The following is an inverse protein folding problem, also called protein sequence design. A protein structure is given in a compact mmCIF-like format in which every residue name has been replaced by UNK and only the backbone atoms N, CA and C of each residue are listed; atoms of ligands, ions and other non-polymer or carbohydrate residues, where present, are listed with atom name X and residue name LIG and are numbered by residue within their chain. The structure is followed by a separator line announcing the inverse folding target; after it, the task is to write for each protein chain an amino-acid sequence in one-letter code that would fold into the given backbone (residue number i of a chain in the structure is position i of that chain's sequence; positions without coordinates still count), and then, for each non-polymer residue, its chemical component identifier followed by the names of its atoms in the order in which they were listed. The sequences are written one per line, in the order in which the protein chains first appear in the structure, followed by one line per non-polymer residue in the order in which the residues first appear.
data_IF_538507174042
#
_entry.id   IF_538507174042
#
_cell.length_a   1.000
_cell.length_b   1.000
_cell.length_c   1.000
_cell.angle_alpha   90.00
_cell.angle_beta   90.00
_cell.angle_gamma   90.00
#
_symmetry.space_group_name_H-M   'P 1'
#
loop_
_entity.id
_entity.type
_entity.pdbx_description
1 polymer ?
#
# COMPACT_ATOMS: atom_id res chain seq x y z
N UNK A 1 -10.09 -3.58 -22.61
CA UNK A 1 -8.67 -3.63 -21.96
C UNK A 1 -8.51 -5.03 -22.19
N UNK A 2 -7.83 -5.96 -22.43
CA UNK A 2 -7.62 -7.67 -22.33
C UNK A 2 -6.32 -7.49 -21.14
N UNK A 3 -6.77 -7.89 -20.07
CA UNK A 3 -5.83 -8.28 -19.28
C UNK A 3 -5.76 -9.70 -19.04
N UNK A 4 -4.45 -10.48 -18.95
CA UNK A 4 -4.30 -11.82 -18.79
C UNK A 4 -2.79 -11.89 -17.86
N UNK A 5 -3.20 -13.04 -17.09
CA UNK A 5 -2.55 -13.67 -15.91
C UNK A 5 -1.59 -14.40 -16.41
N UNK A 6 0.03 -14.12 -16.62
CA UNK A 6 0.94 -14.93 -16.87
C UNK A 6 1.55 -15.76 -15.76
N UNK A 7 1.14 -15.20 -14.72
CA UNK A 7 2.10 -16.61 -13.73
C UNK A 7 1.23 -15.80 -12.15
N UNK A 8 1.05 -17.09 -11.39
CA UNK A 8 0.53 -16.82 -9.75
C UNK A 8 1.83 -17.59 -8.80
N UNK A 9 2.55 -16.65 -8.31
CA UNK A 9 3.77 -17.73 -7.70
C UNK A 9 4.11 -16.85 -6.25
N UNK A 10 4.31 -18.05 -4.82
CA UNK A 10 4.51 -17.22 -3.68
C UNK A 10 6.10 -16.74 -4.15
N UNK A 11 6.33 -15.52 -3.52
CA UNK A 11 7.93 -14.78 -3.28
C UNK A 11 8.05 -15.21 -1.62
N UNK A 12 8.99 -16.23 -1.09
CA UNK A 12 9.35 -16.01 0.13
C UNK A 12 10.89 -15.36 0.52
N UNK A 13 10.47 -15.17 1.48
CA UNK A 13 12.37 -14.40 1.94
C UNK A 13 13.35 -15.13 1.36
N UNK A 14 14.64 -14.56 1.27
CA UNK A 14 15.33 -15.17 0.87
C UNK A 14 16.34 -16.01 1.58
N UNK A 15 16.34 -15.99 2.82
CA UNK A 15 16.36 -16.95 3.86
C UNK A 15 15.34 -17.62 4.56
N UNK A 16 14.03 -18.77 4.00
CA UNK A 16 13.04 -18.82 4.92
C UNK A 16 13.37 -19.50 6.35
N UNK A 17 14.23 -20.52 5.80
CA UNK A 17 14.39 -21.05 7.37
C UNK A 17 14.98 -20.18 8.59
N UNK A 18 15.87 -18.99 8.31
CA UNK A 18 15.84 -17.49 9.30
C UNK A 18 15.68 -16.85 10.11
N UNK A 19 14.10 -17.08 8.77
CA UNK A 19 12.92 -15.83 9.11
C UNK A 19 12.19 -17.07 9.84
N UNK A 20 11.96 -18.26 9.74
CA UNK A 20 10.82 -19.27 10.75
C UNK A 20 11.54 -19.26 12.18
N UNK A 21 12.52 -18.89 12.37
CA UNK A 21 12.92 -19.00 13.97
C UNK A 21 12.70 -17.72 14.74
N UNK A 22 12.17 -16.70 13.51
CA UNK A 22 12.00 -15.49 14.79
C UNK A 22 10.37 -15.57 15.00
N UNK A 23 10.59 -14.53 16.48
CA UNK A 23 9.37 -15.23 17.42
C UNK A 23 8.06 -14.07 16.56
N UNK A 24 6.84 -14.48 16.97
CA UNK A 24 5.50 -13.83 16.04
C UNK A 24 5.85 -12.43 16.22
N UNK A 25 5.17 -11.91 15.33
CA UNK A 25 5.16 -10.01 15.74
C UNK A 25 4.27 -10.24 16.36
N UNK A 26 4.20 -9.26 17.32
CA UNK A 26 2.74 -8.77 18.05
C UNK A 26 2.17 -7.64 17.82
N UNK A 27 0.77 -7.13 16.84
CA UNK A 27 0.24 -6.58 16.54
C UNK A 27 -0.11 -5.56 17.84
N UNK A 28 0.28 -3.99 17.72
CA UNK A 28 0.36 -3.50 18.55
C UNK A 28 -1.51 -2.87 19.17
N UNK A 29 -1.92 -2.13 20.27
CA UNK A 29 -3.22 -1.91 20.05
C UNK A 29 -4.20 -1.14 18.94
N UNK A 30 -3.61 -0.17 18.24
CA UNK A 30 -4.27 0.27 17.25
C UNK A 30 -4.87 -0.50 16.04
N UNK A 31 -3.63 -1.73 15.62
CA UNK A 31 -3.79 -2.42 15.06
C UNK A 31 -4.92 -3.31 14.68
N UNK A 32 -4.60 -3.83 15.98
CA UNK A 32 -6.09 -4.26 16.54
C UNK A 32 -7.98 -3.74 16.05
N UNK A 33 -7.76 -2.21 16.40
CA UNK A 33 -8.87 -1.37 15.76
C UNK A 33 -9.18 -1.53 14.42
N UNK A 34 -8.43 -1.77 13.15
CA UNK A 34 -8.46 -2.11 12.15
C UNK A 34 -9.29 -3.03 11.49
N UNK A 35 -10.14 -2.51 10.98
CA UNK A 35 -10.85 -4.10 10.08
C UNK A 35 -9.58 -4.92 9.65
N UNK A 36 -9.80 -6.26 9.14
CA UNK A 36 -9.25 -6.63 8.12
C UNK A 36 -9.17 -5.94 6.66
N UNK A 37 -8.65 -5.50 6.13
CA UNK A 37 -8.48 -4.54 4.80
C UNK A 37 -7.38 -4.42 4.70
N UNK A 38 -7.27 -3.86 3.08
CA UNK A 38 -6.01 -4.00 2.26
C UNK A 38 -6.17 -2.52 2.02
N UNK A 39 -4.66 -1.99 2.32
CA UNK A 39 -4.41 -0.56 1.60
C UNK A 39 -4.15 -0.76 0.08
N UNK A 40 -4.43 -0.45 -0.52
CA UNK A 40 -3.88 -0.25 -2.25
C UNK A 40 -2.92 0.69 -2.85
N UNK A 41 -1.85 0.18 -3.70
CA UNK A 41 -1.05 1.28 -3.68
C UNK A 41 -1.03 0.64 -5.61
N UNK A 42 -0.60 1.46 -6.22
CA UNK A 42 -0.23 1.41 -7.96
C UNK A 42 0.84 2.59 -7.81
N UNK A 43 2.41 1.73 -8.59
CA UNK A 43 2.88 2.82 -9.13
C UNK A 43 3.67 3.06 -10.66
N UNK A 44 3.33 3.61 -11.09
CA UNK A 44 3.80 3.45 -12.74
C UNK A 44 4.67 3.98 -13.12
N UNK A 45 5.59 3.23 -14.00
CA UNK A 45 7.10 3.26 -14.27
C UNK A 45 7.26 3.23 -16.20
N UNK A 46 8.05 4.40 -16.45
CA UNK A 46 8.82 3.75 -17.55
C UNK A 46 9.28 2.80 -17.99
N UNK A 47 9.74 2.22 -19.35
CA UNK A 47 9.90 1.14 -19.59
C UNK A 47 11.56 1.11 -19.34
N UNK A 48 12.15 0.39 -17.97
CA UNK A 48 13.50 0.07 -17.43
C UNK A 48 14.64 0.31 -18.71
N UNK A 49 15.17 1.76 -19.08
CA UNK A 49 16.28 1.35 -19.65
C UNK A 49 17.54 1.11 -19.32
N UNK A 50 17.53 0.07 -18.18
CA UNK A 50 18.32 -0.69 -17.98
C UNK A 50 18.67 -1.70 -18.86
N UNK A 51 20.30 -1.83 -19.26
CA UNK A 51 20.71 -2.74 -20.26
C UNK A 51 20.60 -4.07 -20.05
N UNK A 52 21.07 -4.54 -18.97
CA UNK A 52 20.68 -5.69 -18.50
C UNK A 52 19.29 -6.42 -18.24
N UNK A 53 18.15 -5.77 -18.31
CA UNK A 53 17.10 -6.48 -17.91
C UNK A 53 16.39 -6.36 -19.29
N UNK A 54 16.63 -6.41 -20.29
CA UNK A 54 15.78 -5.68 -21.98
C UNK A 54 14.78 -7.22 -21.99
N UNK A 55 14.71 -8.28 -21.37
CA UNK A 55 13.48 -9.43 -21.28
C UNK A 55 12.78 -8.76 -20.06
N UNK A 56 11.47 -9.29 -20.40
CA UNK A 56 10.73 -9.45 -19.60
C UNK A 56 10.79 -10.14 -18.34
N UNK A 57 11.04 -11.20 -18.78
CA UNK A 57 11.16 -12.59 -18.10
C UNK A 57 12.43 -12.54 -17.11
N UNK A 58 13.37 -11.47 -16.97
CA UNK A 58 15.00 -11.19 -16.65
C UNK A 58 14.28 -10.13 -15.41
N UNK A 59 13.86 -9.02 -16.10
CA UNK A 59 12.93 -8.02 -15.22
C UNK A 59 11.79 -8.31 -14.09
N UNK A 60 11.13 -9.84 -14.04
CA UNK A 60 10.83 -10.30 -13.25
C UNK A 60 11.43 -11.20 -12.50
N UNK A 61 12.27 -11.73 -13.24
CA UNK A 61 13.35 -12.30 -11.49
C UNK A 61 13.72 -11.71 -11.06
N UNK A 62 14.46 -10.26 -11.36
CA UNK A 62 14.73 -9.50 -11.11
C UNK A 62 14.31 -8.71 -9.80
N UNK A 63 13.01 -8.74 -10.02
CA UNK A 63 12.04 -8.00 -9.04
C UNK A 63 11.60 -9.06 -8.26
N UNK A 64 11.35 -10.04 -8.09
CA UNK A 64 10.93 -11.58 -7.30
C UNK A 64 12.49 -11.78 -5.89
N UNK A 65 13.78 -11.58 -7.30
CA UNK A 65 15.09 -11.76 -6.19
C UNK A 65 15.33 -10.23 -4.56
N UNK A 66 14.21 -8.94 -5.29
CA UNK A 66 14.76 -8.04 -4.79
C UNK A 66 13.56 -8.04 -3.87
N UNK A 67 12.31 -8.75 -4.06
CA UNK A 67 11.68 -8.64 -2.72
C UNK A 67 11.42 -9.52 -1.82
N UNK A 68 12.42 -11.30 -2.55
CA UNK A 68 12.80 -11.68 -1.36
C UNK A 68 13.87 -11.66 -0.65
N UNK A 69 14.67 -10.24 -1.16
CA UNK A 69 15.76 -9.93 -0.05
C UNK A 69 14.86 -8.88 1.01
N UNK A 70 14.36 -8.22 0.46
CA UNK A 70 13.47 -7.18 1.21
C UNK A 70 12.45 -8.04 2.37
N UNK A 71 12.11 -9.23 1.85
CA UNK A 71 11.53 -9.55 3.01
C UNK A 71 12.32 -10.42 4.08
N UNK A 72 13.69 -10.83 3.45
CA UNK A 72 14.42 -11.16 5.44
C UNK A 72 14.53 -10.19 5.90
N UNK A 73 14.85 -8.87 5.86
CA UNK A 73 14.74 -7.79 6.61
C UNK A 73 13.16 -7.20 6.97
N UNK A 74 12.52 -7.17 6.02
CA UNK A 74 10.80 -7.16 6.39
C UNK A 74 10.24 -8.10 6.55
N UNK A 75 10.46 -9.40 7.43
CA UNK A 75 9.92 -10.69 7.75
C UNK A 75 8.48 -10.50 8.32
N UNK A 76 7.69 -9.51 8.71
CA UNK A 76 6.39 -9.55 9.20
C UNK A 76 5.80 -9.50 7.94
N UNK A 77 6.01 -9.06 7.09
CA UNK A 77 5.43 -8.58 5.40
C UNK A 77 5.15 -9.90 4.82
N UNK A 78 5.98 -11.21 5.15
CA UNK A 78 6.03 -12.56 4.13
C UNK A 78 5.15 -13.19 5.05
N UNK A 79 4.41 -13.28 6.30
CA UNK A 79 3.18 -13.39 7.29
C UNK A 79 1.89 -14.07 7.51
N UNK A 80 1.61 -14.10 7.89
CA UNK A 80 -0.40 -14.41 8.01
C UNK A 80 -0.71 -13.56 9.34
N UNK A 81 -1.34 -12.95 9.24
CA UNK A 81 -2.12 -12.28 10.87
C UNK A 81 -3.15 -13.64 11.05
N UNK A 82 -3.07 -13.48 12.32
CA UNK A 82 -3.74 -15.12 13.01
C UNK A 82 -4.94 -14.59 13.66
N UNK A 83 -5.46 -15.55 13.95
CA UNK A 83 -7.27 -15.67 14.37
C UNK A 83 -7.31 -15.08 15.55
N UNK A 84 -6.42 -14.61 16.13
CA UNK A 84 -6.94 -14.16 17.70
C UNK A 84 -6.95 -12.24 17.32
N UNK A 85 -6.27 -12.05 15.88
CA UNK A 85 -6.05 -10.54 16.08
C UNK A 85 -5.29 -10.03 16.90
N UNK A 86 -4.08 -11.12 17.50
CA UNK A 86 -3.13 -10.65 18.11
C UNK A 86 -1.78 -10.28 17.75
N UNK A 87 -1.23 -11.48 16.57
CA UNK A 87 -0.02 -11.47 16.38
C UNK A 87 0.59 -11.70 14.47
N UNK A 88 1.51 -11.66 13.97
CA UNK A 88 1.70 -11.89 12.63
C UNK A 88 2.62 -13.08 13.02
N UNK A 89 2.73 -14.57 12.29
CA UNK A 89 3.44 -16.00 12.04
C UNK A 89 3.87 -15.96 11.16
N UNK A 90 4.11 -17.37 10.85
CA UNK A 90 4.33 -17.89 9.58
C UNK A 90 5.10 -17.51 8.34
N UNK A 91 6.11 -16.82 8.96
CA UNK A 91 7.07 -15.30 7.90
C UNK A 91 7.58 -16.37 6.79
N UNK A 92 7.98 -17.67 6.70
CA UNK A 92 8.40 -18.25 5.92
C UNK A 92 7.65 -19.34 4.15
N UNK A 93 6.06 -17.99 4.08
CA UNK A 93 5.16 -19.03 3.76
C UNK A 93 5.13 -17.67 2.67
N UNK A 94 5.51 -16.52 2.86
CA UNK A 94 5.75 -15.70 1.56
C UNK A 94 4.76 -14.84 1.34
N UNK A 95 5.07 -14.17 0.13
CA UNK A 95 3.80 -13.48 -0.83
C UNK A 95 3.11 -13.81 -2.40
N UNK A 96 2.14 -13.64 -1.77
CA UNK A 96 1.30 -13.91 -3.87
C UNK A 96 2.11 -12.45 -4.77
N UNK A 97 2.72 -13.55 -5.76
CA UNK A 97 3.57 -12.55 -6.66
C UNK A 97 2.71 -12.80 -7.86
N UNK A 98 1.82 -11.45 -8.76
CA UNK A 98 1.29 -11.68 -9.93
C UNK A 98 1.84 -10.97 -10.86
N UNK A 99 2.46 -11.91 -11.65
CA UNK A 99 2.52 -11.20 -13.28
C UNK A 99 1.24 -11.29 -14.49
N UNK A 100 0.72 -10.16 -14.82
CA UNK A 100 -0.07 -9.91 -15.87
C UNK A 100 0.66 -9.06 -17.35
N UNK A 101 -0.21 -9.71 -18.03
CA UNK A 101 0.25 -8.87 -19.11
C UNK A 101 -1.06 -7.98 -19.21
N UNK A 102 -0.99 -6.65 -19.62
CA UNK A 102 -2.13 -5.91 -20.62
C UNK A 102 -2.44 -5.45 -22.20
N UNK A 103 -2.85 -6.40 -22.62
CA UNK A 103 -2.55 -6.49 -24.24
C UNK A 103 -3.58 -5.53 -24.92
N UNK A 104 -2.68 -5.05 -25.68
CA UNK A 104 -3.16 -4.37 -27.06
C UNK A 104 -3.88 -2.77 -26.06
N UNK A 105 -2.83 -2.58 -25.02
CA UNK A 105 -3.18 -1.00 -24.35
C UNK A 105 -1.78 -0.73 -24.18
N UNK A 106 -1.60 0.28 -24.67
CA UNK A 106 -0.17 1.49 -23.97
C UNK A 106 -0.52 1.88 -22.82
N UNK A 107 0.06 2.38 -22.12
CA UNK A 107 0.09 2.77 -20.31
C UNK A 107 -0.20 4.70 -20.56
N UNK A 108 -0.17 4.77 -21.49
CA UNK A 108 0.08 6.33 -22.02
C UNK A 108 -1.48 6.33 -22.26
N UNK A 109 -2.34 5.77 -22.65
CA UNK A 109 -3.93 5.60 -23.47
C UNK A 109 -4.43 5.13 -22.08
N UNK A 110 -3.90 4.07 -21.15
CA UNK A 110 -4.54 3.55 -19.97
C UNK A 110 -4.88 4.84 -19.41
N UNK A 111 -3.66 5.71 -18.92
CA UNK A 111 -3.58 6.73 -17.98
C UNK A 111 -4.57 8.07 -18.22
N UNK A 112 -5.07 8.42 -19.74
CA UNK A 112 -5.60 8.83 -20.33
C UNK A 112 -7.20 8.85 -20.12
N UNK A 113 -7.65 7.46 -19.80
CA UNK A 113 -9.17 6.66 -20.03
C UNK A 113 -9.83 7.77 -18.96
N UNK A 114 -9.04 8.11 -17.87
CA UNK A 114 -9.66 8.44 -16.27
C UNK A 114 -10.44 8.35 -15.39
N UNK A 115 -11.49 7.07 -15.64
CA UNK A 115 -12.26 6.12 -15.16
C UNK A 115 -11.21 5.19 -13.84
N UNK A 116 -11.71 5.95 -12.50
CA UNK A 116 -10.69 4.94 -11.05
C UNK A 116 -10.99 3.72 -11.41
N UNK A 117 -11.62 3.09 -11.98
CA UNK A 117 -12.36 1.74 -11.99
C UNK A 117 -11.51 0.89 -12.64
N UNK A 118 -10.83 1.31 -14.06
CA UNK A 118 -10.06 0.63 -14.82
C UNK A 118 -8.46 0.58 -14.11
N UNK A 119 -7.89 1.21 -12.78
CA UNK A 119 -7.30 0.78 -11.86
C UNK A 119 -7.54 -0.65 -11.19
N UNK A 120 -8.40 -1.16 -10.92
CA UNK A 120 -8.58 -2.32 -10.63
C UNK A 120 -7.93 -3.67 -10.96
N UNK A 121 -7.91 -3.58 -11.74
CA UNK A 121 -7.04 -4.70 -12.52
C UNK A 121 -5.83 -4.29 -12.92
N UNK A 122 -5.18 -3.61 -11.96
CA UNK A 122 -3.59 -3.29 -11.87
C UNK A 122 -3.41 -3.63 -10.39
N UNK A 123 -4.56 -4.32 -9.69
CA UNK A 123 -3.61 -4.59 -8.64
C UNK A 123 -4.24 -6.15 -8.32
N UNK A 124 -3.59 -6.43 -7.13
CA UNK A 124 -3.84 -7.89 -6.71
C UNK A 124 -4.69 -8.58 -6.06
N UNK A 125 -5.47 -7.29 -5.67
CA UNK A 125 -6.81 -7.46 -4.69
C UNK A 125 -7.68 -6.55 -5.27
N UNK A 126 -8.89 -6.80 -5.45
CA UNK A 126 -9.96 -6.00 -5.41
C UNK A 126 -10.28 -4.57 -4.68
N UNK A 127 -10.29 -3.58 -4.38
CA UNK A 127 -10.48 -2.62 -3.59
C UNK A 127 -11.81 -2.50 -2.76
N UNK A 128 -11.48 -2.06 -1.56
CA UNK A 128 -12.90 -1.49 -0.50
C UNK A 128 -13.54 -2.75 -0.59
N UNK A 129 -13.03 -3.74 -0.47
CA UNK A 129 -13.17 -5.58 -0.26
C UNK A 129 -13.54 -5.91 1.53
N UNK A 130 -14.67 -5.97 1.66
CA UNK A 130 -14.51 -6.27 3.22
C UNK A 130 -13.82 -7.88 3.15
N UNK A 131 -12.83 -8.25 3.65
CA UNK A 131 -11.74 -9.75 3.44
C UNK A 131 -12.90 -10.35 4.80
N UNK A 132 -13.29 -12.03 4.43
CA UNK A 132 -14.00 -12.86 5.30
C UNK A 132 -12.89 -12.61 6.53
N UNK A 133 -12.60 -13.11 7.35
CA UNK A 133 -11.86 -13.79 7.98
C UNK A 133 -11.52 -14.92 7.72
N UNK A 134 -11.20 -15.02 7.08
CA UNK A 134 -10.12 -16.36 6.47
C UNK A 134 -8.73 -16.28 6.96
N UNK A 135 -8.71 -16.79 8.25
CA UNK A 135 -6.98 -16.40 8.88
C UNK A 135 -6.09 -17.39 8.08
N UNK A 136 -5.92 -17.04 7.46
CA UNK A 136 -4.72 -17.27 5.95
C UNK A 136 -4.11 -16.16 5.19
N UNK A 137 -4.66 -14.87 5.67
CA UNK A 137 -4.56 -13.79 4.33
C UNK A 137 -2.84 -13.26 4.49
N UNK A 138 -2.32 -12.88 3.62
CA UNK A 138 -1.09 -12.96 3.58
C UNK A 138 -0.78 -11.14 3.57
N UNK A 139 -0.21 -11.09 4.44
CA UNK A 139 0.24 -9.20 5.04
C UNK A 139 0.33 -8.62 3.27
N UNK A 140 1.14 -9.12 3.26
CA UNK A 140 1.37 -8.37 1.51
C UNK A 140 1.08 -9.20 0.48
N UNK A 141 0.64 -8.52 -0.83
CA UNK A 141 0.82 -8.77 -2.02
C UNK A 141 1.05 -7.91 -3.10
N UNK A 142 1.61 -8.03 -4.39
CA UNK A 142 2.45 -7.69 -5.09
C UNK A 142 1.77 -8.42 -6.64
N UNK A 143 1.68 -7.59 -7.58
CA UNK A 143 1.20 -7.66 -9.05
C UNK A 143 2.35 -6.63 -9.93
N UNK A 144 2.63 -7.18 -10.74
CA UNK A 144 3.47 -6.99 -11.67
C UNK A 144 2.46 -6.74 -12.95
N UNK A 145 2.15 -5.83 -13.60
CA UNK A 145 1.02 -5.48 -14.96
C UNK A 145 1.89 -5.11 -15.71
N UNK A 146 2.59 -5.75 -17.13
CA UNK A 146 3.39 -5.05 -18.18
C UNK A 146 1.92 -5.03 -18.90
N UNK A 147 2.27 -3.57 -19.94
CA UNK A 147 1.33 -3.26 -20.70
C UNK A 147 2.16 -3.67 -22.79
N UNK A 148 1.52 -3.04 -23.05
CA UNK A 148 1.73 -3.50 -25.24
C UNK A 148 2.86 -2.70 -25.17
N UNK A 149 3.28 -1.73 -24.68
CA UNK A 149 4.32 -0.91 -24.66
C UNK A 149 5.41 -0.90 -23.90
N UNK A 150 5.96 -2.21 -23.07
CA UNK A 150 6.89 -2.22 -22.83
C UNK A 150 6.75 -1.53 -20.93
N UNK A 151 5.97 -0.62 -20.84
CA UNK A 151 5.73 -0.33 -19.71
C UNK A 151 5.34 -0.70 -18.72
N UNK A 152 5.26 -0.43 -17.32
CA UNK A 152 5.03 -1.21 -16.24
C UNK A 152 3.84 -0.31 -15.12
N UNK A 153 2.83 -1.15 -14.51
CA UNK A 153 2.39 -1.04 -12.96
C UNK A 153 2.96 -1.86 -12.03
N UNK A 154 3.33 -1.31 -10.67
CA UNK A 154 3.62 -2.20 -9.52
C UNK A 154 2.26 -1.83 -8.59
N UNK A 155 1.24 -3.07 -8.45
CA UNK A 155 0.20 -2.86 -7.58
C UNK A 155 0.80 -3.61 -6.22
N UNK A 156 0.16 -2.62 -5.36
CA UNK A 156 0.26 -3.34 -3.74
C UNK A 156 -0.82 -3.67 -3.10
N UNK A 157 -1.33 -4.62 -2.45
CA UNK A 157 -2.13 -4.81 -1.60
C UNK A 157 -1.35 -4.72 -0.43
N UNK A 158 -1.76 -4.10 0.59
CA UNK A 158 -0.86 -4.07 2.19
C UNK A 158 -1.92 -4.82 3.44
N UNK A 159 -1.63 -5.34 3.89
CA UNK A 159 -2.71 -5.27 5.44
C UNK A 159 -2.58 -4.48 5.91
N UNK A 160 -3.99 -3.68 6.36
CA UNK A 160 -4.06 -2.32 6.81
C UNK A 160 -3.80 -3.08 8.75
N UNK A 161 -3.55 -3.81 9.21
CA UNK A 161 -3.41 -4.32 10.14
C UNK A 161 -1.89 -4.38 10.70
N UNK A 162 -1.37 -4.16 9.79
CA UNK A 162 0.10 -3.84 10.53
C UNK A 162 0.76 -2.98 9.26
N UNK A 163 0.57 -2.18 8.26
CA UNK A 163 0.98 -1.39 7.02
C UNK A 163 0.66 -0.30 7.14
N UNK A 164 0.83 0.69 7.80
CA UNK A 164 0.47 2.20 7.89
C UNK A 164 1.23 3.00 6.27
N UNK A 165 0.90 4.13 6.09
CA UNK A 165 1.09 4.55 4.76
C UNK A 165 2.68 4.78 5.23
N UNK A 166 3.13 5.45 6.27
CA UNK A 166 4.52 5.34 6.48
C UNK A 166 5.48 3.77 6.08
N UNK A 167 4.81 2.89 6.72
CA UNK A 167 5.06 1.75 6.82
C UNK A 167 5.47 1.18 5.45
N UNK A 168 4.35 1.60 4.37
CA UNK A 168 4.54 1.21 3.39
C UNK A 168 5.56 2.00 2.62
N UNK A 169 5.85 3.00 2.86
CA UNK A 169 6.71 3.94 2.18
C UNK A 169 8.19 3.30 2.73
N UNK A 170 8.36 3.00 3.86
CA UNK A 170 9.38 2.57 4.25
C UNK A 170 10.13 1.11 3.80
N UNK A 171 9.43 0.15 3.58
CA UNK A 171 9.32 -0.95 2.82
C UNK A 171 9.96 -0.47 1.55
N UNK A 172 8.97 0.36 0.69
CA UNK A 172 9.15 0.36 -0.61
C UNK A 172 10.26 1.16 -0.81
N UNK A 173 10.92 1.86 0.23
CA UNK A 173 12.22 2.34 -0.11
C UNK A 173 13.53 1.03 0.01
N UNK A 174 13.37 0.02 1.25
CA UNK A 174 13.77 -0.88 0.95
C UNK A 174 13.98 -1.74 0.17
N UNK A 175 12.73 -2.26 -0.64
CA UNK A 175 12.69 -2.86 -1.83
C UNK A 175 13.23 -2.29 -2.97
N UNK A 176 13.37 -0.82 -3.09
CA UNK A 176 14.36 0.15 -4.00
C UNK A 176 15.32 0.15 -4.23
N UNK A 177 16.07 0.07 -2.87
CA UNK A 177 17.20 -0.30 -2.88
C UNK A 177 18.11 -1.73 -3.15
N UNK A 178 17.15 -3.07 -2.81
CA UNK A 178 17.56 -4.25 -2.96
C UNK A 178 17.34 -4.10 -4.48
N UNK A 179 16.76 -3.69 -4.88
CA UNK A 179 16.57 -4.05 -6.92
C UNK A 179 17.63 -2.26 -7.42
N UNK A 180 18.27 -2.30 -6.59
CA UNK A 180 19.42 -1.18 -7.35
C UNK A 180 21.08 -2.01 -7.74
N UNK A 181 20.40 -2.83 -6.61
CA UNK A 181 22.25 -3.60 -6.14
C UNK A 181 22.65 -3.65 -5.00
N UNK A 182 21.71 -2.90 -3.98
CA UNK A 182 22.03 -2.99 -2.38
C UNK A 182 22.47 -4.26 -1.82
N UNK A 183 23.60 -5.06 -2.17
CA UNK A 183 23.21 -6.27 -2.00
C UNK A 183 24.19 -6.63 -0.60
N UNK A 184 23.99 -5.18 0.32
CA UNK A 184 24.41 -5.34 1.78
C UNK A 184 23.68 -5.15 2.56
N UNK A 185 23.16 -6.85 3.27
CA UNK A 185 21.81 -6.21 4.31
C UNK A 185 22.30 -4.98 5.27
N UNK A 186 23.21 -4.70 5.35
CA UNK A 186 23.65 -3.45 6.28
C UNK A 186 23.26 -2.05 5.26
N UNK A 187 23.24 -1.94 4.01
CA UNK A 187 22.82 -1.00 3.07
C UNK A 187 21.62 -1.00 3.19
N UNK A 188 20.55 -1.78 2.94
CA UNK A 188 19.29 -2.34 3.56
C UNK A 188 19.02 -1.76 4.49
N UNK A 189 19.33 -2.34 5.84
CA UNK A 189 18.99 -1.32 7.03
C UNK A 189 19.34 -0.23 7.17
N UNK A 190 20.60 0.53 6.88
CA UNK A 190 20.57 1.85 6.54
C UNK A 190 19.78 2.75 5.94
N UNK A 191 19.30 2.44 5.25
CA UNK A 191 17.92 2.84 4.16
C UNK A 191 16.55 3.28 5.08
N UNK A 192 16.42 2.11 5.72
CA UNK A 192 15.25 1.72 6.49
C UNK A 192 15.11 1.31 7.59
N UNK A 193 15.89 0.96 8.92
CA UNK A 193 16.35 -0.05 9.33
C UNK A 193 14.62 -0.28 9.94
N UNK A 194 13.83 -1.48 10.03
CA UNK A 194 12.33 -1.26 10.87
C UNK A 194 12.55 -2.16 12.06
N UNK A 195 11.73 -0.84 12.86
CA UNK A 195 11.87 -0.98 14.36
C UNK A 195 10.52 -2.08 14.70
N UNK A 196 10.22 -3.45 15.23
CA UNK A 196 9.43 -4.16 14.91
C UNK A 196 9.39 -4.50 16.65
N UNK A 197 8.18 -4.52 16.81
CA UNK A 197 7.65 -4.74 18.60
C UNK A 197 7.65 -3.78 19.57
N UNK A 198 8.28 -2.69 18.94
CA UNK A 198 8.59 -1.64 20.17
C UNK A 198 7.00 -0.89 19.78
N UNK A 199 6.09 -0.61 19.13
CA UNK A 199 4.53 -0.23 19.41
C UNK A 199 4.20 -1.11 20.14
N UNK A 200 4.23 -2.50 19.74
CA UNK A 200 4.02 -3.24 21.58
C UNK A 200 3.97 -3.54 22.33
N UNK A 201 5.27 -3.08 22.50
CA UNK A 201 5.66 -2.37 23.92
C UNK A 201 5.18 -1.08 24.73
N UNK A 202 5.05 0.01 23.66
CA UNK A 202 4.34 0.76 24.50
C UNK A 202 2.88 0.75 24.53
N UNK A 203 2.39 0.69 23.72
CA UNK A 203 0.58 -0.13 23.40
C UNK A 203 0.49 -1.48 23.35
N UNK A 204 0.45 -1.76 24.49
CA UNK A 204 0.30 -3.61 24.36
C UNK A 204 -1.51 -4.17 23.69
N UNK A 205 -1.02 -4.91 22.78
CA UNK A 205 -2.29 -5.96 22.18
C UNK A 205 -3.39 -6.51 23.82
N UNK A 206 -4.47 -5.97 23.71
CA UNK A 206 -5.39 -6.68 24.19
C UNK A 206 -5.83 -8.20 23.67
N UNK A 207 -6.35 -9.08 24.54
CA UNK A 207 -6.63 -10.11 24.23
C UNK A 207 -8.54 -9.95 24.17
N UNK A 208 -8.98 -9.52 25.37
CA UNK A 208 -10.47 -9.03 25.16
C UNK A 208 -10.28 -7.86 24.61
N UNK A 209 -10.39 -7.46 23.28
CA UNK A 209 -10.70 -6.62 22.82
C UNK A 209 -12.03 -6.73 22.51
N UNK A 210 -13.36 -4.98 23.03
CA UNK A 210 -14.46 -5.15 23.31
C UNK A 210 -15.48 -5.00 21.71
N UNK A 211 -16.07 -5.95 21.63
CA UNK A 211 -16.92 -6.23 20.50
C UNK A 211 -17.30 -4.89 20.04
N UNK A 212 -17.94 -4.22 20.54
CA UNK A 212 -18.71 -2.84 20.04
C UNK A 212 -17.91 -2.23 19.82
N UNK A 213 -16.24 -1.86 19.75
CA UNK A 213 -15.45 -0.85 18.75
C UNK A 213 -15.11 -1.68 17.85
N UNK A 214 -14.96 -3.68 18.11
CA UNK A 214 -14.82 -3.76 16.53
C UNK A 214 -15.93 -3.54 15.37
N UNK A 215 -17.09 -3.74 16.21
CA UNK A 215 -18.26 -3.48 15.10
C UNK A 215 -18.30 -2.13 14.78
N UNK A 216 -17.94 -1.58 15.91
CA UNK A 216 -17.72 0.35 15.06
C UNK A 216 -16.84 0.42 14.13
N UNK A 217 -15.81 0.14 14.08
CA UNK A 217 -14.45 0.17 13.13
C UNK A 217 -15.12 -0.27 11.80
N UNK A 218 -15.83 -1.87 11.80
CA UNK A 218 -16.20 -2.71 10.84
C UNK A 218 -17.66 -1.77 9.99
N UNK A 219 -18.31 -1.04 11.10
CA UNK A 219 -19.41 -0.30 10.15
C UNK A 219 -18.81 1.12 9.16
N UNK A 220 -17.67 2.08 10.39
CA UNK A 220 -17.61 3.68 9.77
C UNK A 220 -16.78 2.84 8.34
N UNK A 221 -15.96 1.92 8.64
CA UNK A 221 -15.31 1.71 7.15
C UNK A 221 -15.85 1.07 5.91
N UNK A 222 -16.94 -0.09 6.61
CA UNK A 222 -17.83 -0.62 5.51
C UNK A 222 -19.25 0.17 5.35
N UNK A 223 -19.59 1.28 5.81
CA UNK A 223 -20.67 1.50 5.30
C UNK A 223 -21.38 1.36 4.14
N UNK A 224 -22.33 1.28 3.69
CA UNK A 224 -22.85 0.62 2.63
C UNK A 224 -23.52 2.34 1.71
N UNK A 225 -22.99 1.99 0.41
CA UNK A 225 -23.45 3.18 -0.50
C UNK A 225 -23.11 3.43 -1.37
N UNK A 226 -23.58 4.61 -2.46
CA UNK A 226 -23.10 4.73 -3.68
C UNK A 226 -22.00 5.71 -4.12
N UNK A 227 -20.69 5.16 -3.67
CA UNK A 227 -19.72 6.17 -3.88
C UNK A 227 -19.14 6.15 -5.26
N UNK A 228 -18.54 7.10 -5.69
CA UNK A 228 -17.87 7.62 -7.15
C UNK A 228 -16.51 8.09 -6.13
N UNK A 229 -15.25 7.71 -6.84
CA UNK A 229 -14.25 7.83 -6.80
C UNK A 229 -13.79 9.14 -7.80
N UNK A 230 -13.02 10.12 -7.72
CA UNK A 230 -12.70 11.42 -8.49
C UNK A 230 -11.45 11.70 -7.97
N UNK A 231 -10.45 12.07 -8.96
CA UNK A 231 -9.17 13.05 -8.40
C UNK A 231 -9.41 14.38 -8.86
N UNK A 232 -8.93 15.00 -7.58
CA UNK A 232 -8.49 16.48 -7.99
C UNK A 232 -7.55 16.72 -7.64
N UNK A 233 -6.55 17.57 -8.95
CA UNK A 233 -5.63 17.83 -8.39
C UNK A 233 -4.90 19.17 -8.33
N UNK A 234 -4.61 19.96 -7.21
CA UNK A 234 -3.91 21.10 -6.62
C UNK A 234 -2.66 21.71 -6.61
N UNK A 235 -2.41 22.00 -8.05
CA UNK A 235 -0.71 22.33 -7.96
C UNK A 235 -0.02 23.29 -7.28
N UNK A 236 0.61 23.85 -7.73
CA UNK A 236 1.63 24.78 -6.76
C UNK A 236 1.03 26.04 -6.27
N UNK A 237 0.38 26.69 -8.03
CA UNK A 237 -0.62 27.79 -7.96
C UNK A 237 -1.75 27.99 -6.89
N UNK A 238 -2.42 26.97 -7.23
CA UNK A 238 -3.73 26.55 -6.20
C UNK A 238 -3.78 26.18 -4.97
N UNK A 239 -2.61 25.92 -4.68
CA UNK A 239 -2.09 25.89 -3.33
C UNK A 239 -1.22 26.89 -2.72
N UNK A 240 -0.95 27.86 -3.57
CA UNK A 240 -0.38 28.99 -2.71
C UNK A 240 -2.04 30.10 -2.75
N UNK A 241 -2.99 30.39 -3.76
CA UNK A 241 -4.04 31.00 -3.30
C UNK A 241 -4.61 30.39 -2.31
N UNK A 242 -5.07 28.94 -2.15
CA UNK A 242 -5.35 28.69 -0.51
C UNK A 242 -5.28 29.37 0.20
N UNK A 243 -3.43 29.26 0.89
CA UNK A 243 -2.98 29.71 1.54
C UNK A 243 -2.55 31.00 1.89
N UNK A 244 -2.71 32.12 0.74
CA UNK A 244 -3.11 32.96 1.10
C UNK A 244 -4.34 33.62 1.42
N UNK A 245 -5.70 32.98 1.26
CA UNK A 245 -6.63 33.17 2.03
C UNK A 245 -6.55 32.59 3.05
N UNK A 246 -6.32 31.69 3.65
CA UNK A 246 -5.77 31.03 5.03
C UNK A 246 -5.61 32.31 6.14
N UNK A 247 -4.65 32.75 5.33
CA UNK A 247 -3.54 33.92 6.22
C UNK A 247 -4.10 35.09 6.15
N UNK A 248 -5.13 35.12 4.97
CA UNK A 248 -5.72 36.47 5.22
C UNK A 248 -7.09 36.78 6.24
N UNK A 249 -7.27 35.11 6.59
CA UNK A 249 -9.09 35.30 7.40
C UNK A 249 -8.30 35.14 8.63
N UNK A 250 -7.12 34.55 8.84
CA UNK A 250 -6.13 34.85 10.32
C UNK A 250 -6.08 35.75 10.88
N UNK A 251 -5.95 36.90 9.94
CA UNK A 251 -5.73 38.54 10.45
C UNK A 251 -6.93 39.04 10.79
N UNK A 252 -7.97 38.47 10.75
CA UNK A 252 -9.29 39.58 10.80
C UNK A 252 -9.81 38.74 12.29
N UNK A 253 -9.31 38.27 12.75
CA UNK A 253 -10.21 38.25 14.48
C UNK A 253 -9.45 39.02 15.64
N UNK A 254 -9.06 41.01 15.01
CA UNK A 254 -10.50 41.75 16.03
C UNK A 254 -10.83 43.18 15.19
N UNK A 255 -11.80 42.80 14.71
CA UNK A 255 -12.92 43.61 14.85
C UNK A 255 -14.28 43.31 14.44
N UNK A 256 -15.16 43.44 15.28
CA UNK A 256 -16.51 42.61 15.41
C UNK A 256 -17.12 43.92 14.31
N UNK A 257 -18.31 43.23 13.31
CA UNK A 257 -19.43 43.33 12.99
C UNK A 257 -19.98 43.13 11.66
N UNK A 258 -21.04 42.16 11.52
CA UNK A 258 -21.68 42.15 10.11
C UNK A 258 -21.70 40.67 9.20
N UNK A 259 -22.47 40.02 10.20
CA UNK A 259 -22.91 38.44 9.78
C UNK A 259 -23.00 38.54 7.99
N UNK A 260 -22.28 38.08 7.45
CA UNK A 260 -22.19 37.14 6.11
C UNK A 260 -21.56 35.94 6.66
N UNK A 261 -22.37 34.81 7.31
CA UNK A 261 -21.78 33.17 7.47
C UNK A 261 -21.10 32.88 6.09
N UNK A 262 -19.81 32.91 6.05
CA UNK A 262 -19.12 32.09 5.08
C UNK A 262 -19.34 30.75 4.96
N UNK A 263 -20.62 30.27 3.97
CA UNK A 263 -20.77 29.39 3.85
C UNK A 263 -20.08 28.64 2.95
N UNK A 264 -18.61 27.56 3.65
CA UNK A 264 -17.95 26.74 3.07
C UNK A 264 -18.53 25.83 2.48
N UNK A 265 -19.50 25.95 1.24
CA UNK A 265 -19.88 24.87 0.54
C UNK A 265 -19.89 25.11 -0.60
N UNK A 266 -19.05 23.37 -1.21
CA UNK A 266 -18.84 23.42 -2.16
C UNK A 266 -17.36 23.86 -2.86
N UNK A 267 -16.32 22.97 -2.74
CA UNK A 267 -15.19 22.85 -3.96
C UNK A 267 -15.83 23.07 -5.86
N UNK A 268 -16.12 24.57 -5.72
CA UNK A 268 -15.96 24.41 -7.38
C UNK A 268 -14.62 24.83 -7.37
N UNK A 269 -14.52 23.48 -8.53
CA UNK A 269 -13.23 23.61 -9.36
C UNK A 269 -13.25 24.45 -10.37
N UNK A 270 -11.89 25.09 -10.13
CA UNK A 270 -12.02 26.55 -10.57
C UNK A 270 -11.30 26.07 -12.13
N UNK A 271 -12.30 26.32 -13.36
CA UNK A 271 -12.28 25.88 -14.91
C UNK A 271 -10.56 27.19 -15.75
#
# INVERSE_FOLDING_TARGET
MEVRIVSRELVKPYSPETVKTKPPHKLFLFDQLFPLTYTLLILFYANPETPNLRSTDRFIAHLKRSLAETLTVYYPFSGRTNSSNLLIDRFGEGIPFIHVKVESCRLSDFLKRREPENLNCLLPRAPFRRESVEFDSPVLEMQVSVFACGRIALGWAASHKLIDGFTMISFLKAFSAASRGGRDKAELLSAAPPCFGRAAELFPPREAFPENYRNLMETLWFIKGNYVTRRFIFDSESISKLRAVASAAGGKTKQEQGKEKIKLSRVEAVE
#
